data_IF_966615648296
#
_entry.id   IF_966615648296
#
_cell.length_a   1.000
_cell.length_b   1.000
_cell.length_c   1.000
_cell.angle_alpha   90.00
_cell.angle_beta   90.00
_cell.angle_gamma   90.00
#
_symmetry.space_group_name_H-M   'P 1'
#
loop_
_entity.id
_entity.type
_entity.pdbx_description
1 polymer ?
#
# COMPACT_ATOMS: atom_id res chain seq x y z
N UNK A 1 16.03 -5.27 13.63
CA UNK A 1 16.46 -5.90 12.69
C UNK A 1 16.45 -4.56 11.52
N UNK A 2 17.00 -4.80 10.85
CA UNK A 2 17.88 -3.22 9.97
C UNK A 2 16.85 -4.04 8.77
N UNK A 3 16.90 -3.31 7.44
CA UNK A 3 16.09 -3.26 6.27
C UNK A 3 17.00 -4.20 5.50
N UNK A 4 18.64 -3.88 5.99
CA UNK A 4 19.21 -4.93 5.06
C UNK A 4 19.28 -6.17 5.37
N UNK A 5 19.23 -6.63 6.40
CA UNK A 5 18.70 -7.84 7.28
C UNK A 5 17.46 -8.25 6.51
N UNK A 6 16.48 -7.15 6.23
CA UNK A 6 15.21 -7.80 5.82
C UNK A 6 15.06 -8.27 4.07
N UNK A 7 15.90 -7.45 3.50
CA UNK A 7 16.24 -7.40 1.91
C UNK A 7 16.91 -8.72 1.86
N UNK A 8 18.30 -9.07 2.26
CA UNK A 8 18.67 -10.43 2.60
C UNK A 8 17.78 -11.80 3.15
N UNK A 9 16.77 -11.91 3.95
CA UNK A 9 15.98 -12.81 3.76
C UNK A 9 14.55 -12.94 2.49
N UNK A 10 14.91 -12.46 1.75
CA UNK A 10 14.78 -11.60 0.01
C UNK A 10 13.04 -12.42 0.42
N UNK A 11 12.24 -12.32 0.71
CA UNK A 11 10.77 -12.60 0.92
C UNK A 11 9.76 -11.49 0.53
N UNK A 12 10.01 -11.35 -0.71
CA UNK A 12 9.11 -10.34 -0.92
C UNK A 12 7.16 -10.42 -1.09
N UNK A 13 6.88 -9.48 -0.24
CA UNK A 13 5.45 -9.99 0.27
C UNK A 13 4.43 -9.98 -1.34
N UNK A 14 4.02 -11.27 -1.64
CA UNK A 14 2.51 -11.10 -2.66
C UNK A 14 1.28 -11.02 -1.88
N UNK A 15 0.88 -11.24 -2.72
CA UNK A 15 -1.27 -11.36 -2.70
C UNK A 15 -1.20 -12.43 -1.87
N UNK A 16 -1.03 -13.25 -2.22
CA UNK A 16 -1.25 -15.05 -1.87
C UNK A 16 -0.45 -14.60 -0.60
N UNK A 17 1.10 -14.68 -0.22
CA UNK A 17 1.64 -14.53 1.23
C UNK A 17 0.84 -13.48 2.36
N UNK A 18 0.41 -12.19 1.82
CA UNK A 18 -0.35 -11.85 2.18
C UNK A 18 -2.07 -12.34 2.91
N UNK A 19 -2.47 -12.68 2.21
CA UNK A 19 -3.83 -13.65 2.44
C UNK A 19 -3.56 -14.31 3.57
N UNK A 20 -2.55 -15.22 3.70
CA UNK A 20 -1.37 -16.49 4.79
C UNK A 20 -1.41 -15.32 5.90
N UNK A 21 -0.85 -14.19 6.26
CA UNK A 21 -0.81 -13.47 7.05
C UNK A 21 -1.83 -12.71 7.74
N UNK A 22 -2.99 -12.47 7.06
CA UNK A 22 -4.40 -11.76 7.65
C UNK A 22 -4.52 -11.66 9.10
N UNK A 23 -3.87 -10.53 9.58
CA UNK A 23 -4.26 -10.78 11.45
C UNK A 23 -3.27 -10.53 12.05
N UNK A 24 -2.03 -10.92 11.55
CA UNK A 24 -0.43 -10.94 11.90
C UNK A 24 0.48 -9.38 11.98
N UNK A 25 1.22 -9.31 12.97
CA UNK A 25 2.12 -8.15 12.51
C UNK A 25 3.39 -9.04 11.68
N UNK A 26 3.34 -8.29 10.60
CA UNK A 26 4.73 -8.24 10.07
C UNK A 26 5.99 -7.01 10.16
N UNK A 27 7.03 -7.10 9.76
CA UNK A 27 8.19 -6.06 9.42
C UNK A 27 8.21 -5.67 8.02
N UNK A 28 7.67 -5.23 7.95
CA UNK A 28 7.93 -4.45 6.00
C UNK A 28 9.26 -3.05 5.52
N UNK A 29 9.95 -3.62 4.78
CA UNK A 29 10.61 -2.87 3.67
C UNK A 29 9.99 -1.53 3.33
N UNK A 30 10.20 0.06 3.63
CA UNK A 30 9.62 1.42 2.62
C UNK A 30 10.44 2.02 1.85
N UNK A 31 10.98 1.62 0.76
CA UNK A 31 11.40 2.26 -0.35
C UNK A 31 10.98 3.21 -0.71
N UNK A 32 10.41 4.44 -0.28
CA UNK A 32 9.39 5.50 -0.70
C UNK A 32 10.95 6.73 -1.28
N UNK A 33 9.96 7.03 -2.50
CA UNK A 33 11.29 8.21 -3.53
C UNK A 33 11.92 9.07 -2.84
N UNK A 34 11.94 9.00 -1.50
CA UNK A 34 12.43 10.10 -0.19
C UNK A 34 13.19 9.67 0.42
N UNK A 35 12.88 8.29 0.88
CA UNK A 35 13.78 8.01 1.99
C UNK A 35 15.74 7.12 2.00
N UNK A 36 16.20 8.57 1.79
CA UNK A 36 17.70 8.15 2.15
C UNK A 36 18.15 7.29 2.86
N UNK A 37 17.24 6.50 3.72
CA UNK A 37 17.49 5.72 4.44
C UNK A 37 16.25 4.28 4.82
N UNK A 38 17.06 3.14 4.50
CA UNK A 38 16.10 1.95 4.43
C UNK A 38 15.30 2.04 5.92
N UNK A 39 13.78 2.53 5.62
CA UNK A 39 13.24 2.62 7.05
C UNK A 39 12.37 0.94 6.60
N UNK A 40 11.97 0.29 8.09
CA UNK A 40 11.16 -0.47 8.50
C UNK A 40 9.64 0.00 9.02
N UNK A 41 9.24 -0.90 9.08
CA UNK A 41 7.68 -0.34 9.73
C UNK A 41 6.93 -1.65 9.92
N UNK A 42 6.39 -1.77 11.28
CA UNK A 42 5.63 -2.47 11.60
C UNK A 42 3.82 -2.72 10.94
N UNK A 43 3.11 -3.37 9.99
CA UNK A 43 2.07 -3.42 9.40
C UNK A 43 1.52 -4.44 10.44
N UNK A 44 0.17 -4.12 10.41
CA UNK A 44 -0.82 -5.27 10.83
C UNK A 44 -1.80 -5.98 9.59
N UNK A 45 -1.47 -7.12 9.07
CA UNK A 45 -1.51 -7.05 7.69
C UNK A 45 -3.44 -7.30 7.62
N UNK A 46 -3.96 -6.81 7.16
CA UNK A 46 -4.92 -6.77 6.64
C UNK A 46 -5.31 -6.31 4.59
N UNK A 47 -6.21 -6.97 4.49
CA UNK A 47 -6.59 -6.70 3.32
C UNK A 47 -7.64 -5.46 2.69
N UNK A 48 -7.47 -4.44 2.35
CA UNK A 48 -8.18 -3.37 2.45
C UNK A 48 -8.18 -2.73 0.61
N UNK A 49 -9.30 -2.59 -0.17
CA UNK A 49 -9.12 -2.19 -1.12
C UNK A 49 -9.00 -0.51 -1.34
N UNK A 50 -8.51 -0.33 -2.21
CA UNK A 50 -7.75 0.80 -2.60
C UNK A 50 -9.19 1.83 -2.71
N UNK A 51 -10.07 1.17 -3.43
CA UNK A 51 -11.39 2.32 -3.09
C UNK A 51 -12.15 2.19 -2.14
N UNK A 52 -12.12 1.06 -1.18
CA UNK A 52 -11.99 1.13 0.39
C UNK A 52 -11.63 2.45 0.85
N UNK A 53 -10.53 2.42 0.97
CA UNK A 53 -9.20 3.59 1.47
C UNK A 53 -9.66 4.91 0.91
N UNK A 54 -9.56 5.36 -0.53
CA UNK A 54 -10.23 6.47 -1.00
C UNK A 54 -11.41 7.05 -0.57
N UNK A 55 -12.36 6.21 -0.41
CA UNK A 55 -14.09 6.50 -0.32
C UNK A 55 -14.06 7.02 1.14
N UNK A 56 -13.00 6.92 2.17
CA UNK A 56 -12.97 7.07 3.02
C UNK A 56 -12.63 8.58 3.36
N UNK A 57 -11.51 8.86 2.52
CA UNK A 57 -10.34 10.03 2.55
C UNK A 57 -11.11 11.58 1.82
N UNK A 58 -10.95 12.43 2.71
CA UNK A 58 -10.72 13.73 2.37
C UNK A 58 -9.17 14.07 2.11
N UNK A 59 -9.56 14.60 0.70
CA UNK A 59 -7.96 15.49 0.78
C UNK A 59 -8.63 16.98 0.56
N UNK A 60 -8.61 17.72 1.80
CA UNK A 60 -9.16 19.34 2.09
C UNK A 60 -8.30 20.04 1.31
N UNK A 61 -7.16 20.05 1.27
CA UNK A 61 -5.66 20.90 0.71
C UNK A 61 -6.24 20.89 -0.51
N UNK A 62 -7.12 19.95 -1.36
CA UNK A 62 -6.82 20.05 -3.03
C UNK A 62 -7.91 20.44 -3.10
N UNK A 63 -8.94 20.10 -2.39
CA UNK A 63 -10.96 19.94 -3.01
C UNK A 63 -11.45 20.50 -1.91
N UNK A 64 -11.31 20.76 -0.46
CA UNK A 64 -11.60 21.35 0.33
C UNK A 64 -12.25 20.40 1.29
N UNK A 65 -12.83 20.53 2.42
CA UNK A 65 -13.54 19.58 3.19
C UNK A 65 -14.97 19.74 3.69
N UNK A 66 -15.92 20.48 2.56
CA UNK A 66 -17.21 20.41 2.19
C UNK A 66 -17.87 19.36 1.71
N UNK A 67 -18.75 19.63 1.11
CA UNK A 67 -19.64 18.66 0.30
C UNK A 67 -19.29 18.74 -0.85
N UNK A 68 -19.18 20.12 -1.92
CA UNK A 68 -18.88 20.27 -3.03
C UNK A 68 -17.13 19.60 -3.33
N UNK A 69 -16.36 19.63 -2.17
CA UNK A 69 -15.15 19.20 -2.15
C UNK A 69 -14.93 17.54 -2.28
N UNK A 70 -15.55 17.10 -1.20
CA UNK A 70 -16.05 15.79 -1.55
C UNK A 70 -16.45 15.25 -2.83
N UNK A 71 -17.46 16.15 -3.19
CA UNK A 71 -18.03 15.91 -4.75
C UNK A 71 -17.14 15.38 -5.98
N UNK A 72 -15.97 17.12 -5.95
CA UNK A 72 -14.84 16.82 -6.78
C UNK A 72 -13.85 15.74 -6.91
N UNK A 73 -13.39 15.24 -5.56
CA UNK A 73 -12.70 14.74 -5.40
C UNK A 73 -13.33 13.24 -5.89
N UNK A 74 -14.32 12.92 -5.45
CA UNK A 74 -15.06 11.55 -5.65
C UNK A 74 -14.57 11.42 -7.49
N UNK A 75 -15.08 12.63 -7.88
CA UNK A 75 -15.32 12.88 -9.75
C UNK A 75 -14.12 12.59 -10.12
N UNK A 76 -13.03 13.41 -9.89
CA UNK A 76 -11.48 13.60 -10.16
C UNK A 76 -10.57 12.35 -9.95
N UNK A 77 -10.60 11.77 -8.81
CA UNK A 77 -10.03 10.89 -8.06
C UNK A 77 -10.37 9.11 -7.99
N UNK A 78 -11.76 9.19 -7.66
CA UNK A 78 -12.09 7.60 -7.32
C UNK A 78 -13.05 7.61 -8.51
N UNK A 79 -14.32 8.18 -8.84
CA UNK A 79 -14.93 7.25 -10.18
C UNK A 79 -13.78 7.20 -11.59
N UNK A 80 -12.78 7.87 -11.86
CA UNK A 80 -12.54 7.50 -13.24
C UNK A 80 -11.72 6.09 -12.98
N UNK A 81 -11.27 5.80 -12.22
CA UNK A 81 -10.34 4.67 -11.77
C UNK A 81 -11.17 3.83 -10.43
N UNK A 82 -12.17 3.84 -10.78
CA UNK A 82 -12.99 2.70 -9.61
C UNK A 82 -12.78 1.34 -9.71
N UNK A 83 -12.57 1.12 -11.30
CA UNK A 83 -12.55 -0.30 -11.07
C UNK A 83 -11.12 -1.04 -10.82
N UNK A 84 -9.94 0.10 -11.19
CA UNK A 84 -8.78 -0.03 -11.01
C UNK A 84 -8.53 -0.25 -9.04
N UNK A 85 -9.13 0.78 -8.38
CA UNK A 85 -9.13 1.31 -6.91
C UNK A 85 -9.95 -0.48 -6.12
N UNK A 86 -10.40 -1.31 -7.09
CA UNK A 86 -11.63 -2.00 -6.35
C UNK A 86 -10.56 -3.12 -6.40
N UNK A 87 -9.57 -3.61 -7.41
CA UNK A 87 -8.63 -4.82 -7.68
C UNK A 87 -7.58 -4.54 -6.80
N UNK A 88 -6.88 -2.89 -6.48
CA UNK A 88 -6.17 -2.26 -5.94
C UNK A 88 -6.36 -2.87 -4.63
N UNK A 89 -5.17 -3.83 -3.57
CA UNK A 89 -4.74 -3.85 -2.39
C UNK A 89 -3.95 -3.02 -1.81
N UNK A 90 -4.44 -2.41 -0.60
CA UNK A 90 -3.14 -1.69 0.04
C UNK A 90 -3.30 -2.10 1.47
N UNK A 91 -1.80 -1.64 2.03
CA UNK A 91 -1.30 -1.69 3.76
C UNK A 91 -1.15 -0.83 4.19
N UNK A 92 -1.56 -1.12 5.43
CA UNK A 92 -1.80 0.34 6.74
C UNK A 92 -0.11 0.35 7.27
N UNK A 93 0.14 1.42 7.57
CA UNK A 93 1.42 1.16 8.89
C UNK A 93 0.28 1.58 10.57
N UNK A 94 1.25 1.02 11.51
CA UNK A 94 0.20 1.09 12.59
C UNK A 94 -0.06 2.83 13.00
N UNK A 95 0.12 3.60 12.15
CA UNK A 95 -0.31 4.93 11.93
C UNK A 95 -1.38 4.99 11.52
N UNK A 96 -2.08 3.82 10.67
CA UNK A 96 -3.10 4.28 9.42
C UNK A 96 -2.89 4.73 8.19
N UNK A 97 -1.69 5.11 7.97
CA UNK A 97 -0.74 5.38 6.85
C UNK A 97 -0.92 4.17 5.55
N UNK A 98 -1.08 4.54 4.19
CA UNK A 98 -1.09 3.68 3.81
C UNK A 98 0.98 3.47 3.19
N UNK A 99 1.48 2.17 3.35
CA UNK A 99 2.43 1.94 2.73
C UNK A 99 3.07 0.78 1.75
N UNK A 100 1.95 0.30 1.33
CA UNK A 100 1.94 -0.34 0.24
C UNK A 100 0.74 -0.40 -0.59
N UNK A 101 0.82 -0.82 -1.87
CA UNK A 101 -0.14 -0.86 -2.66
C UNK A 101 0.59 -2.35 -3.71
N UNK A 102 -0.90 -2.94 -3.75
CA UNK A 102 -0.73 -4.31 -4.31
C UNK A 102 -1.80 -4.38 -5.71
N UNK A 103 -0.82 -4.36 -6.98
CA UNK A 103 -1.44 -4.20 -8.38
C UNK A 103 -1.44 -5.26 -9.10
N UNK A 104 -2.70 -5.86 -9.02
CA UNK A 104 -3.33 -7.07 -9.76
C UNK A 104 -2.50 -7.48 -10.75
N UNK A 105 -1.86 -6.62 -11.92
CA UNK A 105 -1.69 -6.55 -13.17
C UNK A 105 0.04 -5.67 -13.27
N UNK A 106 1.11 -5.89 -13.06
CA UNK A 106 2.23 -4.60 -13.38
C UNK A 106 3.32 -5.71 -14.14
N UNK A 107 3.54 -4.66 -14.88
CA UNK A 107 4.93 -5.26 -15.80
C UNK A 107 6.30 -5.94 -15.30
N UNK A 108 5.99 -5.58 -14.04
CA UNK A 108 7.54 -6.24 -13.36
C UNK A 108 7.55 -7.40 -12.65
N UNK A 109 6.45 -7.77 -12.17
CA UNK A 109 6.56 -9.37 -11.16
C UNK A 109 5.40 -9.92 -12.35
N UNK A 110 5.48 -11.11 -12.24
CA UNK A 110 5.00 -11.99 -12.71
C UNK A 110 3.45 -12.60 -11.76
N UNK A 111 3.61 -12.38 -10.62
CA UNK A 111 2.47 -12.64 -9.92
C UNK A 111 2.20 -10.88 -8.75
N UNK A 112 0.67 -10.76 -8.41
CA UNK A 112 0.50 -9.69 -7.57
C UNK A 112 1.23 -9.38 -6.41
N UNK A 113 1.76 -8.29 -6.24
CA UNK A 113 3.09 -7.93 -5.43
C UNK A 113 3.28 -6.43 -4.70
N UNK A 114 3.21 -6.21 -3.64
CA UNK A 114 2.81 -5.36 -2.99
C UNK A 114 4.01 -4.48 -3.16
N UNK A 115 4.06 -3.20 -3.45
CA UNK A 115 5.28 -2.34 -3.75
C UNK A 115 4.68 -1.08 -3.11
N UNK A 116 6.06 -0.34 -2.97
CA UNK A 116 6.57 1.04 -2.36
C UNK A 116 5.43 2.33 -3.11
N UNK A 117 6.47 3.27 -3.14
CA UNK A 117 5.69 4.48 -4.28
C UNK A 117 5.73 4.27 -5.57
N UNK A 118 7.13 3.10 -5.99
CA UNK A 118 6.79 2.87 -7.68
C UNK A 118 6.61 1.22 -7.30
N UNK A 119 5.87 1.12 -8.53
CA UNK A 119 5.13 -0.04 -9.10
C UNK A 119 6.39 -1.23 -8.64
N UNK A 120 7.66 -0.62 -9.02
CA UNK A 120 9.02 -1.44 -9.67
C UNK A 120 9.50 -1.64 -8.09
N UNK A 121 9.37 -1.29 -7.20
CA UNK A 121 10.15 -1.56 -5.53
C UNK A 121 9.12 -1.93 -4.73
N UNK A 122 9.39 -3.45 -4.70
CA UNK A 122 8.31 -4.63 -4.03
C UNK A 122 9.02 -4.40 -2.69
N UNK A 123 8.47 -4.47 -1.90
CA UNK A 123 8.30 -4.33 -0.51
C UNK A 123 8.75 -6.04 0.00
N UNK A 124 9.85 -6.07 0.94
CA UNK A 124 10.18 -7.26 1.51
C UNK A 124 9.62 -7.13 3.07
N UNK A 125 9.08 -8.11 3.56
CA UNK A 125 8.55 -9.08 4.74
C UNK A 125 9.59 -9.90 5.77
N UNK A 126 9.60 -9.93 7.01
CA UNK A 126 9.26 -10.83 7.78
C UNK A 126 8.54 -10.66 9.11
N UNK A 127 8.14 -12.11 9.44
CA UNK A 127 7.50 -12.50 10.58
C UNK A 127 7.62 -11.86 11.81
N UNK A 128 7.25 -11.46 12.65
CA UNK A 128 7.44 -11.01 14.20
C UNK A 128 7.04 -11.83 15.15
#
# INVERSE_FOLDING_TARGET
MTAKQLIENNQILTLDKAQSLIGKTILVTNPEDRANEPLVREVEVSLVTAYDHYSKVLMPRLYGDDKEGAKCYYNDVIKPREQELRDTFVLYDSKGNVTAHCYPENDWFDVPTFCGSDENRPIYYVEK
#
